data_IF_079847103242
#
_entry.id   IF_079847103242
#
_cell.length_a   1.000
_cell.length_b   1.000
_cell.length_c   1.000
_cell.angle_alpha   90.00
_cell.angle_beta   90.00
_cell.angle_gamma   90.00
#
_symmetry.space_group_name_H-M   'P 1'
#
loop_
_entity.id
_entity.type
_entity.pdbx_description
1 polymer ?
#
# COMPACT_ATOMS: atom_id res chain seq x y z
N UNK A 1 -42.29 -11.62 -13.14
CA UNK A 1 -41.32 -11.76 -11.72
C UNK A 1 -39.73 -11.74 -11.90
N UNK A 2 -39.74 -10.39 -11.72
CA UNK A 2 -38.65 -9.86 -10.95
C UNK A 2 -37.34 -9.45 -11.72
N UNK A 3 -37.21 -8.68 -12.89
CA UNK A 3 -36.30 -7.80 -12.87
C UNK A 3 -35.70 -7.12 -11.56
N UNK A 4 -34.63 -7.77 -10.96
CA UNK A 4 -33.54 -7.47 -9.94
C UNK A 4 -33.09 -6.01 -10.37
N UNK A 5 -33.34 -5.22 -10.85
CA UNK A 5 -32.47 -4.28 -10.64
C UNK A 5 -31.70 -3.65 -9.65
N UNK A 6 -30.52 -4.60 -9.46
CA UNK A 6 -29.80 -3.96 -8.51
C UNK A 6 -29.47 -2.59 -8.82
N UNK A 7 -30.24 -1.97 -7.41
CA UNK A 7 -30.42 -0.19 -7.41
C UNK A 7 -28.73 0.10 -7.24
N UNK A 8 -28.92 0.79 -7.52
CA UNK A 8 -27.64 1.87 -7.94
C UNK A 8 -27.38 1.72 -6.52
N UNK A 9 -26.37 1.45 -5.51
CA UNK A 9 -26.88 1.66 -4.18
C UNK A 9 -25.90 3.05 -3.48
N UNK A 10 -25.39 4.33 -4.24
CA UNK A 10 -24.66 5.41 -3.57
C UNK A 10 -23.49 4.49 -3.47
N UNK A 11 -22.82 5.38 -4.40
CA UNK A 11 -21.15 5.56 -4.19
C UNK A 11 -20.17 6.20 -3.91
N UNK A 12 -20.66 5.74 -2.27
CA UNK A 12 -19.63 6.20 -1.25
C UNK A 12 -19.13 5.30 -0.26
N UNK A 13 -17.81 5.39 0.30
CA UNK A 13 -17.81 4.28 1.90
C UNK A 13 -18.02 4.18 2.67
N UNK A 14 -19.07 6.08 2.59
CA UNK A 14 -19.73 6.27 3.66
C UNK A 14 -21.25 5.67 3.64
N UNK A 15 -21.76 5.79 2.55
CA UNK A 15 -22.89 5.43 1.87
C UNK A 15 -23.36 4.06 1.35
N UNK A 16 -22.90 2.91 1.96
CA UNK A 16 -23.44 1.77 1.69
C UNK A 16 -23.26 1.10 -0.16
N UNK A 17 -22.00 1.44 -0.82
CA UNK A 17 -21.78 0.61 -2.16
C UNK A 17 -21.06 -0.51 -1.62
N UNK A 18 -21.23 -1.37 -2.67
CA UNK A 18 -20.60 -3.03 -2.31
C UNK A 18 -18.93 -2.82 -1.68
N UNK A 19 -18.33 -1.49 -1.49
CA UNK A 19 -17.18 -0.41 -0.99
C UNK A 19 -16.95 -1.20 0.14
N UNK A 20 -16.20 -1.71 0.87
CA UNK A 20 -15.96 -2.36 1.67
C UNK A 20 -15.61 -1.40 2.88
N UNK A 21 -16.04 -1.64 4.31
CA UNK A 21 -15.80 -0.58 5.50
C UNK A 21 -14.22 -0.49 6.12
N UNK A 22 -13.50 -1.46 5.36
CA UNK A 22 -11.88 -1.56 5.69
C UNK A 22 -11.11 -1.19 4.23
N UNK A 23 -10.23 -0.35 4.49
CA UNK A 23 -8.95 -0.33 3.80
C UNK A 23 -7.67 -1.26 4.50
N UNK A 24 -6.82 -1.55 2.86
CA UNK A 24 -5.69 -1.95 3.43
C UNK A 24 -4.59 -0.77 3.43
N UNK A 25 -3.66 -0.70 4.36
CA UNK A 25 -2.96 0.40 4.73
C UNK A 25 -1.32 -0.57 4.98
N UNK A 26 -0.09 0.29 4.51
CA UNK A 26 0.85 -0.44 4.68
C UNK A 26 1.66 0.75 5.50
N UNK A 27 2.46 0.44 6.81
CA UNK A 27 3.34 1.68 7.06
C UNK A 27 4.71 1.60 6.82
N UNK A 28 5.37 2.76 5.75
CA UNK A 28 6.30 2.54 5.37
C UNK A 28 7.42 2.68 6.16
N UNK A 29 6.86 2.95 7.61
CA UNK A 29 8.19 3.33 8.72
C UNK A 29 8.40 1.91 9.36
N UNK A 30 7.98 1.22 9.84
CA UNK A 30 8.06 -0.09 10.07
C UNK A 30 8.20 -0.73 9.04
N UNK A 31 7.98 -0.71 7.82
CA UNK A 31 8.12 -1.81 6.33
C UNK A 31 9.51 -1.60 6.20
N UNK A 32 10.26 -3.06 5.83
CA UNK A 32 11.58 -3.28 5.65
C UNK A 32 11.80 -3.75 4.24
N UNK A 33 10.49 -3.54 3.48
CA UNK A 33 10.84 -4.21 1.82
C UNK A 33 11.09 -5.37 1.30
N UNK A 34 10.78 -6.22 2.18
CA UNK A 34 10.95 -7.77 1.75
C UNK A 34 10.16 -8.27 0.32
N UNK A 35 9.28 -7.77 -0.18
CA UNK A 35 8.60 -8.00 -1.55
C UNK A 35 7.50 -9.25 -1.39
N UNK A 36 6.99 -9.59 -0.23
CA UNK A 36 6.53 -10.86 -0.25
C UNK A 36 4.62 -10.89 -0.41
N UNK A 37 4.42 -9.11 0.09
CA UNK A 37 3.37 -8.43 -0.24
C UNK A 37 2.97 -8.58 -1.73
N UNK A 38 3.63 -8.28 -2.51
CA UNK A 38 4.04 -7.79 -3.97
C UNK A 38 3.89 -8.55 -4.49
N UNK A 39 4.42 -9.85 -4.05
CA UNK A 39 4.25 -11.31 -4.95
C UNK A 39 2.59 -11.83 -4.67
N UNK A 40 2.07 -11.80 -3.29
CA UNK A 40 1.42 -12.94 -2.83
C UNK A 40 0.16 -12.37 -3.81
N UNK A 41 -0.03 -10.46 -3.40
CA UNK A 41 -0.96 -9.81 -4.23
C UNK A 41 -0.77 -8.82 -4.56
N UNK A 42 -0.55 -9.06 -5.98
CA UNK A 42 0.33 -8.24 -7.27
C UNK A 42 -0.57 -7.21 -7.51
N UNK A 43 -1.74 -7.33 -7.65
CA UNK A 43 -2.31 -6.34 -8.20
C UNK A 43 -3.04 -4.94 -6.76
N UNK A 44 -3.12 -5.21 -5.18
CA UNK A 44 -3.05 -5.04 -4.59
C UNK A 44 -1.86 -3.68 -4.17
N UNK A 45 -0.47 -5.25 -3.88
CA UNK A 45 0.57 -4.03 -3.53
C UNK A 45 1.84 -3.69 -4.58
N UNK A 46 2.47 -2.89 -3.96
CA UNK A 46 3.79 -2.31 -4.99
C UNK A 46 5.10 -2.41 -4.32
N UNK A 47 6.23 -2.35 -4.53
CA UNK A 47 7.49 -1.95 -3.80
C UNK A 47 8.16 -0.56 -4.69
N UNK A 48 7.78 0.67 -4.14
CA UNK A 48 8.39 1.79 -4.09
C UNK A 48 10.08 1.92 -4.53
N UNK A 49 10.32 2.62 -5.68
CA UNK A 49 11.68 2.64 -6.00
C UNK A 49 12.50 3.59 -5.58
N UNK A 50 12.04 4.27 -4.66
CA UNK A 50 13.12 5.30 -3.71
C UNK A 50 13.35 4.60 -2.72
N UNK A 51 12.77 4.02 -1.71
CA UNK A 51 13.12 3.54 -0.36
C UNK A 51 12.85 2.21 -0.48
N UNK A 52 12.56 1.64 -1.29
CA UNK A 52 12.06 -0.08 -1.57
C UNK A 52 11.08 -0.75 -0.41
N UNK A 53 10.16 0.34 -0.52
CA UNK A 53 8.84 0.31 0.83
C UNK A 53 7.86 -0.48 0.09
N UNK A 54 7.07 -1.45 0.73
CA UNK A 54 5.65 -1.59 -0.01
C UNK A 54 4.91 -0.61 0.30
N UNK A 55 3.85 -0.76 -1.20
CA UNK A 55 2.56 0.46 -1.06
C UNK A 55 1.23 -0.43 -2.03
N UNK A 56 0.17 0.21 -1.09
CA UNK A 56 -0.77 -0.51 -1.82
C UNK A 56 -1.39 0.67 -3.05
N UNK A 57 -1.66 -0.05 -4.45
CA UNK A 57 -1.79 0.61 -5.27
C UNK A 57 -3.63 0.63 -5.72
N UNK A 58 -4.15 -0.82 -5.13
CA UNK A 58 -5.17 -0.91 -5.54
C UNK A 58 -6.23 -1.18 -4.27
N UNK A 59 -6.90 -0.98 -3.41
CA UNK A 59 -7.87 -1.31 -2.55
C UNK A 59 -8.67 -2.77 -2.92
N UNK A 60 -8.90 -2.90 -4.12
CA UNK A 60 -10.07 -3.94 -4.34
C UNK A 60 -8.86 -4.81 -5.71
N UNK A 61 -7.43 -4.63 -6.14
CA UNK A 61 -6.78 -4.96 -6.60
C UNK A 61 -7.18 -6.41 -6.84
N UNK A 62 -7.25 -7.18 -5.61
CA UNK A 62 -7.18 -8.98 -5.03
C UNK A 62 -8.26 -9.06 -4.31
N UNK A 63 -8.46 -10.44 -3.90
CA UNK A 63 -9.43 -10.95 -3.43
C UNK A 63 -9.47 -10.35 -2.04
N UNK A 64 -10.37 -10.38 -0.76
CA UNK A 64 -9.99 -10.43 0.63
C UNK A 64 -8.85 -11.13 0.75
N UNK A 65 -9.16 -12.65 0.96
CA UNK A 65 -8.11 -13.78 0.92
C UNK A 65 -6.90 -13.95 1.06
N UNK A 66 -6.45 -13.08 -0.64
CA UNK A 66 -5.45 -12.90 -0.77
C UNK A 66 -4.57 -11.91 -0.66
N UNK A 67 -5.17 -10.76 -0.09
CA UNK A 67 -4.94 -9.31 0.94
C UNK A 67 -4.24 -9.98 2.01
N UNK A 68 -5.13 -10.66 2.98
CA UNK A 68 -5.52 -11.63 3.91
C UNK A 68 -3.78 -12.24 4.35
N UNK A 69 -3.94 -12.87 3.56
CA UNK A 69 -2.80 -13.59 3.45
C UNK A 69 -1.60 -12.64 3.26
N UNK A 70 -1.77 -12.04 2.37
CA UNK A 70 -0.51 -10.87 2.17
C UNK A 70 -0.25 -10.49 3.37
N UNK A 71 -1.03 -9.86 4.11
CA UNK A 71 -0.73 -9.47 5.53
C UNK A 71 -0.43 -10.22 6.88
N UNK A 72 -0.66 -11.40 6.84
CA UNK A 72 -0.76 -12.69 7.37
C UNK A 72 1.25 -13.49 7.59
N UNK A 73 1.96 -13.08 6.06
CA UNK A 73 3.28 -13.27 5.35
C UNK A 73 3.80 -11.74 6.23
N UNK A 74 3.63 -10.85 6.37
CA UNK A 74 4.47 -9.77 6.67
C UNK A 74 5.33 -9.77 7.66
N UNK A 75 6.66 -10.17 7.54
CA UNK A 75 7.91 -10.61 8.76
C UNK A 75 7.89 -9.36 9.59
N UNK A 76 7.25 -7.96 9.55
CA UNK A 76 7.27 -7.49 10.19
C UNK A 76 6.04 -6.38 10.88
N UNK A 77 4.65 -6.97 10.42
CA UNK A 77 3.13 -6.80 10.82
C UNK A 77 2.85 -5.72 10.10
N UNK A 78 3.74 -4.85 9.12
CA UNK A 78 3.77 -3.62 8.82
C UNK A 78 2.57 -3.45 7.78
N UNK A 79 1.65 -4.30 7.21
CA UNK A 79 0.49 -4.14 6.91
C UNK A 79 -0.75 -4.40 7.93
N UNK A 80 -2.09 -3.64 7.27
CA UNK A 80 -3.44 -3.66 8.63
C UNK A 80 -4.36 -3.61 7.48
N UNK A 81 -5.50 -3.56 7.95
CA UNK A 81 -6.74 -3.44 7.78
C UNK A 81 -6.55 -2.17 8.46
N UNK A 82 -7.55 -0.79 7.98
CA UNK A 82 -7.91 0.00 8.89
C UNK A 82 -9.29 0.72 8.41
N UNK A 83 -9.93 1.52 8.93
CA UNK A 83 -11.16 2.10 8.50
C UNK A 83 -11.21 3.22 7.47
N UNK A 84 -12.12 2.67 5.99
CA UNK A 84 -11.87 3.74 4.84
C UNK A 84 -11.55 5.33 5.07
N UNK A 85 -12.06 5.92 5.82
CA UNK A 85 -12.53 6.96 6.64
C UNK A 85 -11.04 7.24 6.87
N UNK A 86 -10.65 6.52 8.00
CA UNK A 86 -9.22 6.85 8.00
C UNK A 86 -7.67 6.83 7.42
N UNK A 87 -7.89 6.24 6.12
CA UNK A 87 -7.05 5.69 5.39
C UNK A 87 -6.65 7.11 4.62
N UNK A 88 -7.45 8.41 4.32
CA UNK A 88 -7.19 9.74 3.81
C UNK A 88 -5.82 10.48 4.92
N UNK A 89 -6.87 10.04 6.17
CA UNK A 89 -5.75 10.75 7.49
C UNK A 89 -4.57 10.15 6.63
N UNK A 90 -4.35 8.82 6.97
CA UNK A 90 -2.65 7.83 7.23
C UNK A 90 -1.83 8.53 5.99
N UNK A 91 -2.50 8.59 4.82
CA UNK A 91 -2.03 8.65 3.71
C UNK A 91 -1.18 9.85 3.53
N UNK A 92 -2.06 11.12 3.80
CA UNK A 92 -1.62 12.30 4.11
C UNK A 92 -0.42 12.43 5.30
N UNK A 93 -0.63 12.11 6.64
CA UNK A 93 0.42 11.93 7.34
C UNK A 93 1.79 10.76 6.43
N UNK A 94 2.15 10.15 5.76
CA UNK A 94 2.66 9.29 5.24
C UNK A 94 3.50 10.15 4.43
N UNK A 95 3.24 11.27 3.83
CA UNK A 95 3.82 12.08 2.48
C UNK A 95 5.18 12.67 3.74
N UNK A 96 4.61 12.85 4.96
CA UNK A 96 5.53 13.95 6.35
C UNK A 96 6.38 12.56 6.97
N UNK A 97 6.41 11.43 6.90
CA UNK A 97 7.07 10.87 7.22
C UNK A 97 8.71 10.40 7.09
N UNK A 98 9.88 10.02 7.90
CA UNK A 98 11.08 10.16 7.63
C UNK A 98 11.13 8.96 7.61
N UNK A 99 11.33 8.44 6.17
CA UNK A 99 12.00 7.07 5.61
C UNK A 99 13.52 7.29 5.82
N UNK A 100 13.85 5.85 6.73
CA UNK A 100 15.22 5.71 6.82
C UNK A 100 15.56 4.41 5.55
N UNK A 101 16.93 4.76 4.74
CA UNK A 101 17.55 4.05 3.88
C UNK A 101 17.74 3.04 4.82
N UNK A 102 17.22 1.32 4.18
CA UNK A 102 17.69 -0.30 4.50
C UNK A 102 19.45 -0.24 4.67
N UNK A 103 20.11 0.62 4.28
CA UNK A 103 21.37 0.62 4.03
C UNK A 103 21.36 0.21 2.51
N UNK A 104 21.05 0.39 1.80
CA UNK A 104 21.41 -0.01 -0.01
C UNK A 104 23.18 0.30 0.47
N UNK A 105 24.13 -0.69 0.28
CA UNK A 105 25.21 -0.79 0.18
C UNK A 105 25.38 0.57 -1.86
N UNK A 106 25.35 1.31 -1.70
CA UNK A 106 25.33 2.47 -2.75
C UNK A 106 24.61 3.54 -2.56
N UNK A 107 25.02 4.78 -2.11
CA UNK A 107 24.99 5.48 -1.98
C UNK A 107 24.25 6.44 -3.48
N UNK A 108 23.27 6.83 -3.66
CA UNK A 108 22.88 7.54 -4.74
C UNK A 108 23.30 8.70 -5.04
N UNK A 109 24.36 9.20 -3.61
CA UNK A 109 24.93 10.52 -3.86
C UNK A 109 26.16 10.52 -4.14
N UNK A 110 26.66 9.19 -4.24
CA UNK A 110 28.08 9.00 -4.95
C UNK A 110 27.91 8.92 -6.69
N UNK A 111 26.61 8.83 -6.87
CA UNK A 111 26.49 8.86 -8.27
C UNK A 111 26.10 10.41 -9.27
N UNK A 112 26.05 11.19 -8.19
CA UNK A 112 25.79 12.69 -8.47
C UNK A 112 27.26 13.50 -8.67
N UNK A 113 28.18 12.85 -7.60
CA UNK A 113 29.39 13.21 -7.85
C UNK A 113 30.73 12.99 -8.94
N UNK A 114 30.36 12.71 -9.81
CA UNK A 114 30.90 12.39 -10.76
C UNK A 114 30.76 12.89 -12.24
N UNK A 115 30.06 14.06 -11.99
CA UNK A 115 29.92 14.95 -13.59
C UNK A 115 30.69 16.34 -13.59
N UNK A 116 31.39 16.31 -13.36
CA UNK A 116 32.48 17.65 -13.32
C UNK A 116 34.07 17.50 -13.12
N UNK A 117 34.71 17.07 -14.21
CA UNK A 117 36.13 17.57 -14.92
C UNK A 117 36.35 17.43 -15.76
N UNK A 118 36.80 19.01 -16.06
CA UNK A 118 37.55 19.23 -17.39
C UNK A 118 38.19 18.24 -18.49
#
# INVERSE_FOLDING_TARGET
>A
MDDEVSEISGFEPELGGALRQNAVYVDETVCIGCGHCAYVARCTFCLEPDYGRARVIAQDGDTEEIIQEAIATCPVDCIAWVNYTELSVLEAARQYQIIGNLGVVGDKTSLMAKKHKF
#
